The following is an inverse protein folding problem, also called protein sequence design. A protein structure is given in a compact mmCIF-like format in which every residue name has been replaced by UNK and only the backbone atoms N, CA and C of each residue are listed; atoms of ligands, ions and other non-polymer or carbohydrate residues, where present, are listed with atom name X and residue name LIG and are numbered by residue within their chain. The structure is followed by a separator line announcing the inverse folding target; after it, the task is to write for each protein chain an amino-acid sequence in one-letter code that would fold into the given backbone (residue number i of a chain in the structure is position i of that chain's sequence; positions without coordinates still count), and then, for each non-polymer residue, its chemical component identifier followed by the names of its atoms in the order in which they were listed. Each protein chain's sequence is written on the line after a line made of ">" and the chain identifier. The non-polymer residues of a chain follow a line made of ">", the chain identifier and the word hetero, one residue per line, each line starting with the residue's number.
data_IF_933182453044
#
_entry.id   IF_933182453044
#
_cell.length_a   1.000
_cell.length_b   1.000
_cell.length_c   1.000
_cell.angle_alpha   90.00
_cell.angle_beta   90.00
_cell.angle_gamma   90.00
#
_symmetry.space_group_name_H-M   'P 1'
#
loop_
_entity.id
_entity.type
_entity.pdbx_description
1 polymer ?
#
# COMPACT_ATOMS: atom_id res chain seq x y z
N UNK A 1 2.68 -22.48 -18.19
CA UNK A 1 2.05 -22.04 -16.61
C UNK A 1 1.48 -23.69 -16.21
N UNK A 2 1.78 -24.06 -15.51
CA UNK A 2 0.61 -25.33 -14.60
C UNK A 2 -0.43 -24.95 -14.30
N UNK A 3 -1.96 -25.24 -14.61
CA UNK A 3 -2.92 -25.07 -14.05
C UNK A 3 -2.92 -24.64 -12.52
N UNK A 4 -2.19 -25.56 -12.01
CA UNK A 4 -2.23 -25.01 -10.41
C UNK A 4 -1.78 -24.16 -9.76
N UNK A 5 -1.00 -23.39 -10.47
CA UNK A 5 -0.11 -22.31 -10.57
C UNK A 5 -1.47 -21.07 -10.14
N UNK A 6 -2.00 -21.30 -11.54
CA UNK A 6 -3.31 -20.25 -11.81
C UNK A 6 -4.41 -19.84 -10.63
N UNK A 7 -4.20 -21.72 -10.31
CA UNK A 7 -5.56 -21.70 -9.36
C UNK A 7 -5.33 -20.91 -8.02
N UNK A 8 -3.68 -21.21 -7.63
CA UNK A 8 -3.16 -20.89 -6.15
C UNK A 8 -3.34 -19.25 -6.35
N UNK A 9 -3.16 -18.61 -7.42
CA UNK A 9 -2.74 -17.21 -7.78
C UNK A 9 -4.35 -16.52 -7.63
N UNK A 10 -5.29 -17.29 -8.62
CA UNK A 10 -6.60 -16.41 -8.22
C UNK A 10 -7.45 -16.64 -7.34
N UNK A 11 -6.87 -17.83 -5.91
CA UNK A 11 -7.39 -17.45 -4.91
C UNK A 11 -6.50 -16.53 -3.93
N UNK A 12 -5.48 -16.30 -4.18
CA UNK A 12 -4.75 -15.18 -3.46
C UNK A 12 -4.99 -13.84 -4.19
N UNK A 13 -5.43 -13.38 -5.17
CA UNK A 13 -5.83 -12.34 -6.11
C UNK A 13 -7.26 -12.39 -5.44
N UNK A 14 -8.06 -13.32 -5.18
CA UNK A 14 -9.25 -13.12 -4.39
C UNK A 14 -9.80 -12.48 -3.10
N UNK A 15 -8.58 -13.55 -2.56
CA UNK A 15 -8.44 -12.69 -1.19
C UNK A 15 -7.76 -11.47 -1.02
N UNK A 16 -7.33 -11.02 -2.05
CA UNK A 16 -6.62 -9.48 -2.31
C UNK A 16 -7.93 -8.70 -2.53
N UNK A 17 -8.01 -8.76 -3.11
CA UNK A 17 -9.62 -8.08 -4.01
C UNK A 17 -10.50 -7.24 -2.87
N UNK A 18 -10.80 -8.85 -2.13
CA UNK A 18 -11.48 -9.04 -0.99
C UNK A 18 -11.27 -7.88 -0.04
N UNK A 19 -9.82 -6.97 0.13
CA UNK A 19 -9.53 -6.14 1.05
C UNK A 19 -9.17 -4.74 0.36
N UNK A 20 -9.22 -4.56 -1.08
CA UNK A 20 -9.22 -3.22 -1.77
C UNK A 20 -9.59 -2.04 -1.07
N UNK A 21 -11.23 -1.96 -0.28
CA UNK A 21 -11.54 -0.80 0.36
C UNK A 21 -10.64 -0.33 1.11
N UNK A 22 -10.23 -1.77 2.03
CA UNK A 22 -9.40 -1.83 3.11
C UNK A 22 -8.10 -0.82 2.92
N UNK A 23 -7.42 -1.30 1.73
CA UNK A 23 -6.16 -0.82 1.01
C UNK A 23 -6.08 0.58 0.61
N UNK A 24 -7.12 0.91 0.21
CA UNK A 24 -8.12 2.62 -0.23
C UNK A 24 -7.32 3.22 1.03
N UNK A 25 -8.03 2.72 1.75
CA UNK A 25 -8.66 3.26 3.04
C UNK A 25 -7.43 4.00 4.00
N UNK A 26 -6.48 2.89 3.68
CA UNK A 26 -5.40 3.00 4.50
C UNK A 26 -4.37 3.91 3.84
N UNK A 27 -3.96 3.64 2.42
CA UNK A 27 -3.41 4.71 1.76
C UNK A 27 -3.95 6.11 1.62
N UNK A 28 -5.36 6.36 2.31
CA UNK A 28 -6.25 7.71 2.34
C UNK A 28 -5.80 8.44 3.67
N UNK A 29 -6.11 7.33 4.79
CA UNK A 29 -5.44 7.73 5.96
C UNK A 29 -4.35 7.87 6.28
N UNK A 30 -3.31 7.37 5.84
CA UNK A 30 -2.01 7.46 5.69
C UNK A 30 -1.07 8.67 4.81
N UNK A 31 -1.74 8.88 3.85
CA UNK A 31 -1.02 10.30 3.03
C UNK A 31 -2.35 11.52 3.89
N UNK A 32 -2.88 11.24 4.25
CA UNK A 32 -3.76 13.09 5.28
C UNK A 32 -3.10 12.96 6.62
N UNK A 33 -2.75 12.12 7.03
CA UNK A 33 -1.39 12.37 8.31
C UNK A 33 -0.19 12.76 7.56
N UNK A 34 0.85 11.94 6.39
CA UNK A 34 1.83 12.78 6.34
C UNK A 34 1.42 13.93 5.66
N UNK A 35 0.09 14.82 4.55
CA UNK A 35 -0.12 15.83 4.80
C UNK A 35 -0.03 17.26 5.89
N UNK A 36 -0.92 16.73 7.02
CA UNK A 36 -0.88 17.14 8.28
C UNK A 36 0.32 17.57 8.93
N UNK A 37 1.17 16.18 9.06
CA UNK A 37 2.81 16.64 9.29
C UNK A 37 3.51 17.48 8.72
N UNK A 38 3.43 17.80 7.09
CA UNK A 38 4.11 18.45 5.95
C UNK A 38 3.43 20.07 6.15
N UNK A 39 1.92 20.56 6.63
CA UNK A 39 1.67 21.43 6.98
C UNK A 39 2.54 22.21 8.44
N UNK A 40 2.94 21.54 8.94
CA UNK A 40 4.23 22.20 10.17
C UNK A 40 5.65 23.01 10.11
N UNK A 41 5.68 24.24 9.94
CA UNK A 41 6.48 25.08 9.45
C UNK A 41 7.23 24.76 10.33
N UNK A 42 7.74 24.03 12.03
CA UNK A 42 9.01 23.51 12.39
C UNK A 42 8.52 22.30 12.44
N UNK A 43 9.34 20.92 12.12
CA UNK A 43 9.20 19.81 12.73
C UNK A 43 10.40 18.89 13.15
N UNK A 44 10.13 18.68 14.34
CA UNK A 44 11.06 17.70 15.30
C UNK A 44 11.96 16.60 14.42
N UNK A 45 13.45 16.36 14.44
CA UNK A 45 13.79 15.36 14.06
C UNK A 45 13.02 13.99 14.36
N UNK A 46 12.47 13.59 15.76
CA UNK A 46 11.42 12.79 15.62
C UNK A 46 10.40 12.76 15.29
N UNK A 47 9.41 13.57 14.82
CA UNK A 47 8.35 13.99 13.52
C UNK A 47 8.81 13.74 12.40
N UNK A 48 10.40 14.02 11.72
CA UNK A 48 10.79 13.30 10.13
C UNK A 48 10.63 12.14 10.33
N UNK A 49 11.23 11.46 11.32
CA UNK A 49 11.15 10.10 10.97
C UNK A 49 9.78 8.84 11.71
N UNK A 50 8.96 9.30 11.85
CA UNK A 50 7.82 8.94 12.26
C UNK A 50 7.02 9.26 10.54
N UNK A 51 7.45 10.36 9.92
CA UNK A 51 6.98 10.88 8.18
C UNK A 51 7.86 9.27 7.73
N UNK A 52 8.72 9.44 7.53
CA UNK A 52 9.87 8.48 7.07
C UNK A 52 8.94 7.41 7.19
N UNK A 53 9.05 6.58 8.51
CA UNK A 53 8.22 5.08 8.58
C UNK A 53 6.76 4.83 7.81
N UNK A 54 6.15 6.26 7.70
CA UNK A 54 4.68 6.17 6.72
C UNK A 54 4.88 6.15 5.36
N UNK A 55 6.05 7.08 5.19
CA UNK A 55 5.85 6.88 3.66
C UNK A 55 6.69 5.82 2.71
N UNK A 56 7.30 4.83 3.65
CA UNK A 56 8.13 3.17 3.66
C UNK A 56 6.48 2.47 3.39
N UNK A 57 5.46 2.47 4.84
CA UNK A 57 4.41 1.59 4.63
C UNK A 57 3.92 2.25 3.44
N UNK A 58 3.22 3.13 3.17
CA UNK A 58 2.32 3.06 1.98
C UNK A 58 3.05 2.81 0.68
N UNK A 59 4.80 2.80 0.41
CA UNK A 59 5.37 2.47 -0.41
C UNK A 59 5.19 0.81 -0.51
N UNK A 60 5.34 0.07 0.67
CA UNK A 60 5.24 -1.29 0.65
C UNK A 60 3.76 -1.87 0.32
N UNK A 61 2.75 -0.98 0.67
CA UNK A 61 1.28 -1.07 0.29
C UNK A 61 1.33 -1.16 -1.56
N UNK A 62 1.62 0.03 -1.64
CA UNK A 62 1.20 0.35 -3.18
C UNK A 62 2.31 -0.95 -4.24
N UNK A 63 3.60 -1.44 -3.40
CA UNK A 63 4.08 -2.38 -4.22
C UNK A 63 3.58 -3.40 -4.22
N UNK A 64 2.54 -3.52 -3.09
CA UNK A 64 1.67 -5.31 -2.97
C UNK A 64 0.72 -5.25 -4.22
N UNK A 65 0.29 -4.07 -4.35
CA UNK A 65 -1.09 -4.02 -5.40
C UNK A 65 -0.53 -4.20 -6.68
N UNK A 66 0.82 -3.22 -7.09
CA UNK A 66 1.10 -3.61 -8.35
C UNK A 66 1.76 -4.77 -8.59
N UNK A 67 2.42 -5.84 -7.74
CA UNK A 67 2.84 -7.19 -8.09
C UNK A 67 1.70 -7.86 -8.39
N UNK A 68 0.33 -7.81 -7.74
CA UNK A 68 -0.76 -8.06 -7.87
C UNK A 68 -1.17 -7.93 -9.24
N UNK A 69 -1.71 -6.30 -9.62
CA UNK A 69 -1.75 -6.10 -11.01
C UNK A 69 -0.85 -6.57 -12.13
N UNK A 70 0.24 -6.23 -12.18
CA UNK A 70 1.12 -6.59 -13.17
C UNK A 70 0.87 -8.10 -13.90
N UNK A 71 0.34 -8.90 -13.16
CA UNK A 71 -0.02 -10.22 -13.70
C UNK A 71 -1.43 -10.42 -14.44
N UNK A 72 -2.13 -8.98 -14.30
CA UNK A 72 -3.60 -9.12 -15.11
C UNK A 72 -3.90 -8.20 -16.31
N UNK A 73 -2.39 -6.94 -16.29
CA UNK A 73 -2.59 -5.94 -17.18
C UNK A 73 -1.70 -6.19 -18.24
N UNK A 74 -1.64 -7.75 -18.80
CA UNK A 74 -1.11 -8.00 -20.20
C UNK A 74 -1.79 -8.16 -21.30
#
# INVERSE_FOLDING_TARGET
>A
MSDSEDVEFRDAFKHWAEQLDMHQYQIFVETAKIVDLLKQRDVSAKTKNEMIIVIKGLQATVKSISKVMSKYIQ
#
